data_IF_548910046693
#
_entry.id   IF_548910046693
#
_cell.length_a   1.000
_cell.length_b   1.000
_cell.length_c   1.000
_cell.angle_alpha   90.00
_cell.angle_beta   90.00
_cell.angle_gamma   90.00
#
_symmetry.space_group_name_H-M   'P 1'
#
loop_
_entity.id
_entity.type
_entity.pdbx_description
1 polymer ?
#
# COMPACT_ATOMS: atom_id res chain seq x y z
N UNK A 1 48.95 0.48 33.09
CA UNK A 1 47.96 0.10 32.08
C UNK A 1 47.11 1.31 31.71
N UNK A 2 47.33 1.97 30.73
CA UNK A 2 46.47 3.06 30.48
C UNK A 2 45.21 2.82 29.56
N UNK A 3 44.04 3.39 30.13
CA UNK A 3 42.27 2.87 29.47
C UNK A 3 42.27 4.42 28.62
N UNK A 4 42.61 4.46 27.35
CA UNK A 4 42.08 4.94 26.13
C UNK A 4 40.75 5.08 25.83
N UNK A 5 40.13 6.00 26.72
CA UNK A 5 38.27 5.87 26.78
C UNK A 5 38.48 7.27 25.48
N UNK A 6 37.99 6.09 24.08
CA UNK A 6 37.66 6.86 23.09
C UNK A 6 36.18 7.50 22.98
N UNK A 7 36.35 9.05 23.40
CA UNK A 7 35.64 9.85 22.94
C UNK A 7 34.82 10.21 21.68
N UNK A 8 33.86 9.14 21.35
CA UNK A 8 33.44 9.53 20.10
C UNK A 8 32.21 10.86 19.49
N UNK A 9 33.20 11.88 18.66
CA UNK A 9 32.46 12.46 17.90
C UNK A 9 31.19 12.92 18.53
N UNK A 10 30.13 14.15 19.14
CA UNK A 10 28.73 14.34 19.01
C UNK A 10 28.15 15.12 17.76
N UNK A 11 27.34 14.81 17.03
CA UNK A 11 27.39 15.18 16.00
C UNK A 11 26.68 16.78 16.44
N UNK A 12 26.87 17.90 16.12
CA UNK A 12 26.30 19.34 16.32
C UNK A 12 24.90 19.42 16.13
N UNK A 13 24.21 19.22 15.83
CA UNK A 13 22.66 18.90 15.93
C UNK A 13 21.85 18.75 17.24
N UNK A 14 22.11 18.03 17.89
CA UNK A 14 21.61 17.59 19.36
C UNK A 14 21.11 18.53 19.94
N UNK A 15 20.19 19.07 20.56
CA UNK A 15 20.14 20.41 21.48
C UNK A 15 20.96 19.68 22.85
N UNK A 16 21.33 20.47 23.53
CA UNK A 16 21.63 20.50 25.02
C UNK A 16 21.21 19.86 25.89
N UNK A 17 19.52 19.75 26.03
CA UNK A 17 18.90 19.25 27.20
C UNK A 17 18.06 17.92 27.16
N UNK A 18 19.01 17.28 25.90
CA UNK A 18 18.47 15.80 25.72
C UNK A 18 19.80 14.74 25.56
N UNK A 19 19.98 14.44 27.10
CA UNK A 19 20.85 13.39 27.52
C UNK A 19 20.26 12.06 27.35
N UNK A 20 21.32 11.42 26.06
CA UNK A 20 20.79 10.16 26.31
C UNK A 20 22.29 9.36 26.37
N UNK A 21 22.11 8.34 26.65
CA UNK A 21 23.36 7.39 27.56
C UNK A 21 23.95 6.59 26.23
N UNK A 22 24.89 6.75 25.95
CA UNK A 22 25.52 5.62 24.49
C UNK A 22 26.25 4.55 25.43
N UNK A 23 25.87 3.16 25.16
CA UNK A 23 26.22 1.99 25.20
C UNK A 23 27.56 1.32 24.67
N UNK A 24 28.18 0.32 24.61
CA UNK A 24 28.98 -0.64 23.57
C UNK A 24 27.76 -1.49 23.35
N UNK A 25 27.92 -2.32 21.73
CA UNK A 25 27.38 -2.41 21.20
C UNK A 25 27.34 -4.06 21.98
N UNK A 26 28.09 -4.62 22.69
CA UNK A 26 28.11 -5.64 23.64
C UNK A 26 26.32 -5.28 24.56
N UNK A 27 26.27 -4.70 24.87
CA UNK A 27 25.33 -4.39 25.60
C UNK A 27 24.20 -4.29 24.88
N UNK A 28 23.03 -5.25 25.28
CA UNK A 28 21.83 -5.38 24.52
C UNK A 28 20.76 -4.63 24.81
N UNK A 29 21.20 -3.14 24.63
CA UNK A 29 19.83 -1.38 24.88
C UNK A 29 19.80 -1.39 23.95
N UNK A 30 18.53 -0.56 23.65
CA UNK A 30 18.77 0.15 22.21
C UNK A 30 18.80 -0.09 20.95
N UNK A 31 19.42 0.13 20.03
CA UNK A 31 19.59 -0.06 18.42
C UNK A 31 20.48 -1.22 18.43
N UNK A 32 20.51 -2.24 19.32
CA UNK A 32 22.02 -3.09 19.19
C UNK A 32 22.05 -4.17 18.35
N UNK A 33 21.11 -4.37 17.50
CA UNK A 33 20.88 -5.44 16.77
C UNK A 33 20.86 -5.01 15.52
N UNK A 34 20.62 -3.45 15.25
CA UNK A 34 20.62 -2.75 13.98
C UNK A 34 22.02 -2.45 13.92
N UNK A 35 22.93 -2.06 15.16
CA UNK A 35 24.06 -1.49 14.83
C UNK A 35 25.01 -2.89 14.73
N UNK A 36 25.06 -3.91 14.87
CA UNK A 36 25.43 -5.03 14.59
C UNK A 36 25.25 -5.50 13.31
N UNK A 37 24.29 -5.38 12.39
CA UNK A 37 23.79 -5.72 11.41
C UNK A 37 24.39 -4.29 10.53
N UNK A 38 25.08 -3.47 10.58
CA UNK A 38 25.85 -2.19 9.67
C UNK A 38 27.03 -3.25 8.76
N UNK A 39 27.92 -3.95 9.17
CA UNK A 39 28.78 -4.93 8.85
C UNK A 39 28.57 -5.77 7.96
N UNK A 40 27.40 -6.58 7.97
CA UNK A 40 26.66 -6.98 6.78
C UNK A 40 25.17 -7.21 6.17
N UNK A 41 25.56 -7.35 5.19
CA UNK A 41 24.41 -7.30 4.07
C UNK A 41 22.98 -7.82 4.08
N UNK A 42 21.79 -7.81 5.10
CA UNK A 42 20.66 -8.20 5.07
C UNK A 42 20.51 -9.73 4.90
N UNK A 43 20.83 -9.31 3.08
CA UNK A 43 20.84 -10.62 1.99
C UNK A 43 21.32 -11.70 2.59
N UNK A 44 22.68 -11.58 3.14
CA UNK A 44 23.52 -12.21 3.73
C UNK A 44 22.96 -13.11 5.03
N UNK A 45 22.40 -12.32 5.89
CA UNK A 45 21.89 -12.89 7.17
C UNK A 45 20.77 -13.58 7.01
N UNK A 46 20.19 -13.64 5.65
CA UNK A 46 18.45 -14.16 5.99
C UNK A 46 18.15 -15.42 4.71
N UNK A 47 18.61 -14.89 3.69
CA UNK A 47 19.02 -15.60 2.21
C UNK A 47 19.59 -17.11 2.90
N UNK A 48 18.80 -18.21 2.43
CA UNK A 48 19.08 -19.52 3.01
C UNK A 48 20.12 -20.01 1.71
N UNK A 49 19.94 -20.11 0.21
CA UNK A 49 20.52 -20.56 -1.40
C UNK A 49 20.34 -19.16 -2.07
N UNK A 50 21.07 -18.62 -1.67
CA UNK A 50 20.77 -17.34 -2.53
C UNK A 50 19.29 -17.01 -3.17
N UNK A 51 18.63 -17.27 -2.54
CA UNK A 51 16.90 -17.12 -3.35
C UNK A 51 16.63 -15.63 -3.35
N UNK A 52 16.22 -15.03 -4.64
CA UNK A 52 15.34 -13.51 -4.72
C UNK A 52 14.17 -13.74 -3.71
N UNK A 53 14.11 -12.56 -2.90
CA UNK A 53 13.31 -12.13 -1.54
C UNK A 53 12.17 -12.41 -1.86
N UNK A 54 11.35 -12.05 -3.48
CA UNK A 54 10.46 -12.13 -4.25
C UNK A 54 9.60 -13.37 -5.24
N UNK A 55 10.39 -14.37 -4.81
CA UNK A 55 10.04 -15.65 -5.62
C UNK A 55 8.93 -16.13 -5.48
N UNK A 56 8.10 -16.12 -3.87
CA UNK A 56 6.68 -16.63 -4.23
C UNK A 56 5.25 -16.16 -3.60
N UNK A 57 4.52 -15.70 -4.62
CA UNK A 57 4.08 -14.42 -4.72
C UNK A 57 2.37 -15.26 -5.09
N UNK A 58 2.17 -16.59 -4.79
CA UNK A 58 1.28 -17.73 -5.33
C UNK A 58 0.90 -18.07 -3.64
N UNK A 59 0.27 -18.95 -3.27
CA UNK A 59 -0.03 -19.15 -2.11
C UNK A 59 -0.79 -20.97 -2.62
N UNK A 60 -0.83 -22.14 -2.10
CA UNK A 60 -1.39 -22.73 -2.51
C UNK A 60 -2.95 -23.19 -2.29
N UNK A 61 -3.25 -22.20 -1.51
CA UNK A 61 -5.17 -21.56 -1.63
C UNK A 61 -5.04 -21.33 -3.12
N UNK A 62 -4.39 -20.08 -3.52
CA UNK A 62 -4.40 -19.65 -4.95
C UNK A 62 -4.55 -20.60 -6.13
N UNK A 63 -3.59 -21.34 -6.27
CA UNK A 63 -2.75 -22.60 -6.85
C UNK A 63 -3.88 -23.17 -7.06
N UNK A 64 -4.74 -23.71 -6.23
CA UNK A 64 -5.54 -25.02 -5.82
C UNK A 64 -6.62 -24.29 -5.97
N UNK A 65 -7.57 -23.46 -6.24
CA UNK A 65 -8.93 -22.87 -6.44
C UNK A 65 -8.98 -22.13 -7.73
N UNK A 66 -7.72 -20.97 -8.25
CA UNK A 66 -7.65 -20.58 -9.29
C UNK A 66 -7.10 -21.36 -10.51
N UNK A 67 -6.10 -22.07 -10.41
CA UNK A 67 -5.51 -22.61 -11.39
C UNK A 67 -5.50 -24.67 -11.14
N UNK A 68 -6.22 -24.48 -10.93
CA UNK A 68 -7.02 -26.28 -10.59
C UNK A 68 -5.68 -27.32 -10.08
N UNK A 69 -4.50 -26.88 -9.60
CA UNK A 69 -3.65 -27.53 -9.01
C UNK A 69 -2.93 -28.33 -9.95
N UNK A 70 -3.28 -28.06 -11.34
CA UNK A 70 -2.92 -29.05 -12.42
C UNK A 70 -1.24 -29.15 -12.60
N UNK A 71 -0.47 -29.57 -12.25
CA UNK A 71 1.13 -29.68 -13.33
C UNK A 71 1.34 -31.23 -13.66
N UNK A 72 1.46 -31.62 -14.74
CA UNK A 72 2.07 -32.76 -15.16
C UNK A 72 3.24 -33.23 -14.97
N UNK A 73 4.15 -32.09 -14.92
CA UNK A 73 5.51 -32.37 -14.39
C UNK A 73 5.47 -32.88 -12.77
N UNK A 74 4.77 -32.88 -12.19
CA UNK A 74 5.25 -32.71 -10.54
C UNK A 74 4.37 -34.23 -10.29
N UNK A 75 5.41 -34.98 -9.03
CA UNK A 75 4.55 -36.18 -8.82
C UNK A 75 3.08 -35.70 -7.48
N UNK A 76 1.97 -35.70 -7.56
CA UNK A 76 0.95 -35.58 -6.86
C UNK A 76 1.64 -36.20 -5.17
N UNK A 77 1.96 -36.84 -5.05
CA UNK A 77 2.15 -37.54 -3.68
C UNK A 77 3.45 -37.70 -3.13
N UNK A 78 4.03 -37.81 -1.95
CA UNK A 78 5.51 -38.01 -1.49
C UNK A 78 5.97 -39.34 -2.45
N UNK A 79 6.97 -39.84 -2.75
CA UNK A 79 7.40 -41.33 -2.82
C UNK A 79 8.71 -41.25 -2.42
N UNK A 80 8.27 -42.77 -1.41
CA UNK A 80 10.04 -43.00 -1.25
C UNK A 80 11.06 -43.51 -2.39
N UNK A 81 12.61 -42.75 -2.46
CA UNK A 81 13.30 -43.29 -3.52
C UNK A 81 14.46 -44.49 -2.19
N UNK A 82 13.98 -45.63 -2.56
CA UNK A 82 15.56 -47.01 -2.08
C UNK A 82 16.71 -46.45 -2.37
N UNK A 83 16.93 -46.02 -3.77
CA UNK A 83 18.38 -46.06 -3.74
C UNK A 83 19.15 -44.81 -3.24
N UNK A 84 17.96 -43.54 -3.40
CA UNK A 84 18.65 -42.37 -2.60
C UNK A 84 18.44 -42.73 -1.06
N UNK A 85 17.09 -42.96 -0.58
CA UNK A 85 17.37 -43.26 1.26
C UNK A 85 16.35 -42.04 1.33
N UNK A 86 15.61 -41.63 0.92
CA UNK A 86 15.21 -40.55 0.62
C UNK A 86 13.75 -40.22 0.28
N UNK A 87 12.44 -39.22 0.80
CA UNK A 87 11.86 -39.05 0.39
C UNK A 87 11.24 -37.93 -0.39
N UNK A 88 11.00 -38.11 -1.90
CA UNK A 88 11.14 -37.22 -2.33
C UNK A 88 10.47 -36.07 -2.71
N UNK A 89 10.36 -35.41 -2.36
CA UNK A 89 9.78 -34.08 -2.53
C UNK A 89 8.42 -33.91 -3.48
N UNK A 90 7.11 -33.22 -2.79
CA UNK A 90 5.98 -33.25 -3.46
C UNK A 90 5.78 -32.48 -4.21
N UNK A 91 4.50 -31.70 -5.09
CA UNK A 91 4.29 -30.89 -6.16
C UNK A 91 4.24 -29.48 -4.66
N UNK A 92 3.82 -29.78 -3.58
CA UNK A 92 4.11 -28.25 -2.63
C UNK A 92 5.26 -28.41 -1.69
N UNK A 93 6.50 -29.02 -2.16
CA UNK A 93 7.90 -28.66 -1.79
C UNK A 93 8.33 -27.95 -2.82
N UNK A 94 7.69 -27.65 -4.55
CA UNK A 94 8.49 -26.81 -5.63
C UNK A 94 7.84 -25.74 -5.18
N UNK A 95 8.80 -24.89 -5.73
CA UNK A 95 8.38 -23.09 -5.31
C UNK A 95 7.08 -22.87 -6.84
N UNK A 96 6.14 -22.07 -6.60
CA UNK A 96 5.35 -21.92 -8.26
C UNK A 96 6.22 -20.21 -8.48
N UNK A 97 6.51 -20.74 -9.61
CA UNK A 97 6.96 -19.59 -10.35
C UNK A 97 6.39 -18.50 -11.66
N UNK A 98 5.13 -17.85 -10.90
CA UNK A 98 4.10 -17.55 -11.59
C UNK A 98 4.15 -16.30 -11.15
N UNK A 99 3.45 -15.65 -12.38
CA UNK A 99 3.06 -14.20 -11.49
C UNK A 99 1.64 -14.37 -11.19
N UNK A 100 1.42 -13.27 -10.09
CA UNK A 100 0.78 -13.70 -8.93
C UNK A 100 -0.91 -13.16 -9.74
N UNK A 101 -2.02 -13.83 -9.20
CA UNK A 101 -3.35 -13.71 -9.71
C UNK A 101 -3.99 -12.45 -9.14
N UNK A 102 -3.68 -11.77 -9.85
CA UNK A 102 -3.81 -10.22 -9.29
C UNK A 102 -5.29 -9.69 -9.22
N UNK A 103 -6.33 -10.70 -10.23
CA UNK A 103 -7.57 -10.00 -10.16
C UNK A 103 -8.23 -8.30 -10.97
N UNK A 104 -6.92 -7.92 -11.56
CA UNK A 104 -6.86 -6.43 -11.80
C UNK A 104 -6.55 -5.28 -10.82
N UNK A 105 -6.80 -6.00 -9.62
CA UNK A 105 -6.48 -5.27 -8.52
C UNK A 105 -5.24 -4.20 -8.70
N UNK A 106 -4.19 -4.41 -9.18
CA UNK A 106 -2.63 -3.89 -9.05
C UNK A 106 -3.07 -2.74 -10.07
N UNK A 107 -3.96 -3.13 -11.69
CA UNK A 107 -4.21 -2.09 -12.72
C UNK A 107 -5.10 -0.61 -11.96
N UNK A 108 -6.65 -1.06 -11.37
CA UNK A 108 -6.57 -0.66 -10.60
C UNK A 108 -6.11 0.81 -9.67
N UNK A 109 -4.65 0.07 -9.00
CA UNK A 109 -4.26 0.87 -8.18
C UNK A 109 -3.70 1.61 -8.75
N UNK A 110 -3.09 0.75 -9.61
CA UNK A 110 -1.81 1.85 -10.50
C UNK A 110 -2.61 3.20 -11.29
N UNK A 111 -4.10 3.10 -12.12
CA UNK A 111 -4.94 3.99 -11.84
C UNK A 111 -5.31 5.24 -11.28
N UNK A 112 -5.76 4.89 -9.98
CA UNK A 112 -5.72 5.24 -8.85
C UNK A 112 -4.51 6.21 -8.14
N UNK A 113 -3.18 5.67 -8.15
CA UNK A 113 -2.27 6.82 -7.82
C UNK A 113 -1.97 7.68 -9.33
N UNK A 114 -2.08 7.04 -11.13
CA UNK A 114 -2.05 7.81 -11.70
C UNK A 114 -2.49 9.10 -11.62
N UNK A 115 -4.08 9.15 -11.22
CA UNK A 115 -5.32 9.74 -11.74
C UNK A 115 -4.90 11.59 -10.62
N UNK A 116 -4.28 12.07 -11.31
CA UNK A 116 -3.71 13.88 -10.55
C UNK A 116 -4.68 13.55 -9.60
N UNK A 117 -4.47 14.71 -8.49
CA UNK A 117 -5.37 14.98 -7.50
C UNK A 117 -6.06 16.28 -8.07
N UNK A 118 -7.64 16.22 -8.69
CA UNK A 118 -7.66 17.20 -9.50
C UNK A 118 -8.29 18.20 -8.95
N UNK A 119 -7.84 19.46 -9.63
CA UNK A 119 -7.64 20.96 -9.51
C UNK A 119 -7.88 21.49 -8.52
N UNK A 120 -8.74 23.28 -8.43
CA UNK A 120 -8.11 23.87 -6.94
C UNK A 120 -8.74 22.44 -6.04
N UNK A 121 -8.91 23.00 -4.86
CA UNK A 121 -9.60 21.71 -3.81
C UNK A 121 -11.06 22.26 -3.73
N UNK A 122 -11.63 21.36 -4.39
CA UNK A 122 -13.31 21.51 -4.33
C UNK A 122 -13.31 20.60 -2.25
N UNK A 123 -14.32 21.13 -1.63
CA UNK A 123 -14.50 20.77 -0.57
C UNK A 123 -15.23 19.23 -1.16
N UNK A 124 -15.15 18.47 -0.04
CA UNK A 124 -15.52 17.09 0.13
C UNK A 124 -17.17 17.17 0.04
N UNK A 125 -17.95 18.20 0.39
CA UNK A 125 -19.65 18.52 0.13
C UNK A 125 -19.71 18.81 -1.25
N UNK A 126 -19.03 19.35 -2.04
CA UNK A 126 -19.26 19.72 -3.46
C UNK A 126 -18.74 18.82 -4.31
N UNK A 127 -18.16 17.91 -4.33
CA UNK A 127 -17.76 16.61 -5.07
C UNK A 127 -18.74 15.42 -4.74
N UNK A 128 -19.25 15.58 -3.59
CA UNK A 128 -19.99 13.97 -2.95
C UNK A 128 -21.24 14.52 -3.64
N UNK A 129 -21.86 15.95 -3.74
CA UNK A 129 -23.21 16.63 -3.71
C UNK A 129 -23.22 17.21 -5.49
N UNK A 130 -22.79 16.57 -6.30
CA UNK A 130 -23.50 17.49 -7.54
C UNK A 130 -24.75 17.99 -7.35
N UNK A 131 -24.54 19.28 -8.04
CA UNK A 131 -26.14 20.37 -8.69
C UNK A 131 -27.04 18.76 -9.20
N UNK A 132 -28.19 18.70 -8.84
CA UNK A 132 -29.15 17.97 -9.73
C UNK A 132 -29.64 18.96 -11.17
N UNK A 133 -29.65 17.92 -11.76
CA UNK A 133 -30.11 18.46 -13.52
C UNK A 133 -31.09 19.45 -13.57
N UNK A 134 -31.05 20.79 -14.40
CA UNK A 134 -32.27 22.13 -14.46
C UNK A 134 -33.22 21.15 -13.47
N UNK A 135 -33.62 20.18 -14.86
CA UNK A 135 -35.47 20.23 -14.62
C UNK A 135 -35.57 18.98 -13.73
N UNK A 136 -34.77 18.67 -12.16
CA UNK A 136 -35.39 18.56 -11.38
C UNK A 136 -35.30 19.62 -10.35
N UNK A 137 -35.13 20.41 -10.44
CA UNK A 137 -34.95 21.96 -9.53
C UNK A 137 -37.25 22.68 -10.15
N UNK A 138 -37.59 22.50 -8.96
CA UNK A 138 -39.05 23.51 -9.30
C UNK A 138 -38.38 24.79 -9.74
N UNK A 139 -39.59 24.63 -10.94
CA UNK A 139 -39.32 26.09 -11.26
C UNK A 139 -40.10 26.76 -11.03
N UNK A 140 -39.97 28.11 -10.37
CA UNK A 140 -40.64 29.52 -9.49
C UNK A 140 -40.98 29.78 -11.21
N UNK A 141 -42.42 29.47 -10.77
CA UNK A 141 -43.42 30.83 -11.65
C UNK A 141 -43.89 31.37 -11.14
N UNK A 142 -43.43 32.75 -11.07
CA UNK A 142 -43.66 33.90 -10.58
C UNK A 142 -45.09 34.05 -11.37
N UNK A 143 -46.05 34.60 -10.28
CA UNK A 143 -47.52 35.31 -11.16
C UNK A 143 -46.73 36.45 -11.74
N UNK A 144 -47.17 36.53 -13.31
CA UNK A 144 -46.90 37.90 -13.85
C UNK A 144 -47.75 39.14 -13.27
N UNK A 145 -47.29 40.35 -13.10
CA UNK A 145 -47.93 40.97 -12.56
C UNK A 145 -49.28 41.67 -13.43
N UNK A 146 -50.57 41.24 -13.58
CA UNK A 146 -51.11 41.90 -14.62
C UNK A 146 -50.99 43.48 -14.49
N UNK A 147 -50.42 44.23 -15.29
CA UNK A 147 -51.07 45.80 -15.32
C UNK A 147 -52.05 46.60 -15.17
N UNK A 148 -52.08 47.59 -14.00
CA UNK A 148 -53.50 47.90 -13.30
C UNK A 148 -54.44 48.31 -14.58
N UNK A 149 -55.51 48.35 -14.57
CA UNK A 149 -56.87 48.69 -15.39
C UNK A 149 -56.53 50.25 -15.46
N UNK A 150 -56.22 51.08 -17.09
CA UNK A 150 -55.84 52.34 -17.06
C UNK A 150 -57.02 52.78 -16.57
N UNK A 151 -56.88 54.06 -15.79
CA UNK A 151 -58.18 54.74 -15.13
C UNK A 151 -58.39 55.74 -16.35
N UNK A 152 -59.88 55.47 -16.81
CA UNK A 152 -60.22 56.76 -17.77
C UNK A 152 -59.93 58.00 -17.10
N UNK A 153 -60.07 59.56 -18.11
CA UNK A 153 -59.81 60.56 -17.73
C UNK A 153 -60.85 60.74 -17.15
N UNK A 154 -61.03 61.62 -16.13
CA UNK A 154 -62.34 62.32 -15.61
C UNK A 154 -62.40 63.46 -16.20
N UNK A 155 -63.68 63.39 -16.96
CA UNK A 155 -64.20 64.70 -17.65
C UNK A 155 -64.25 66.08 -16.41
N UNK A 156 -63.47 67.11 -16.97
CA UNK A 156 -63.20 68.48 -16.45
C UNK A 156 -64.71 68.97 -16.48
N UNK A 157 -65.71 69.16 -15.82
CA UNK A 157 -66.68 70.08 -15.85
C UNK A 157 -65.97 71.80 -15.14
#
# INVERSE_FOLDING_TARGET
>A
MQLLTAVSPQSLSTPSWKIETKYSTRVLIGNWVEERRKGLPYKHLITHHQEPSHRHLISTYDDHYNRHNYNPGLPPRRTWNGHRLLWLPEKADFPLLAPPTNYGLHERLKQRWLKPVAGPREPVYTSSYPRPPLCALSQREHAIPVPPPRLHPVPHF
#
